data_IF_504482502910
#
_entry.id   IF_504482502910
#
_cell.length_a   1.000
_cell.length_b   1.000
_cell.length_c   1.000
_cell.angle_alpha   90.00
_cell.angle_beta   90.00
_cell.angle_gamma   90.00
#
_symmetry.space_group_name_H-M   'P 1'
#
loop_
_entity.id
_entity.type
_entity.pdbx_description
1 polymer ?
#
# COMPACT_ATOMS: atom_id res chain seq x y z
N UNK A 1 -2.11 -20.64 -4.05
CA UNK A 1 -3.25 -19.55 -2.96
C UNK A 1 -3.27 -18.54 -3.81
N UNK A 2 -4.43 -17.85 -4.53
CA UNK A 2 -4.01 -17.18 -4.96
C UNK A 2 -4.52 -15.65 -4.37
N UNK A 3 -3.44 -15.26 -4.10
CA UNK A 3 -3.66 -13.55 -3.00
C UNK A 3 -4.60 -12.91 -4.66
N UNK A 4 -6.08 -12.79 -4.54
CA UNK A 4 -6.86 -12.17 -5.05
C UNK A 4 -6.86 -10.73 -4.14
N UNK A 5 -6.49 -10.07 -4.75
CA UNK A 5 -6.56 -8.39 -4.74
C UNK A 5 -7.54 -8.34 -4.94
N UNK A 6 -8.23 -7.59 -4.24
CA UNK A 6 -9.41 -6.95 -4.16
C UNK A 6 -9.83 -5.61 -5.20
N UNK A 7 -10.65 -5.63 -5.93
CA UNK A 7 -10.64 -4.60 -7.11
C UNK A 7 -10.42 -2.95 -6.00
N UNK A 8 -10.88 -2.92 -4.95
CA UNK A 8 -11.10 -1.44 -4.31
C UNK A 8 -9.73 -0.90 -4.36
N UNK A 9 -8.39 -1.27 -4.25
CA UNK A 9 -7.13 -1.74 -3.40
C UNK A 9 -6.60 -1.01 -4.84
N UNK A 10 -6.74 -1.41 -5.96
CA UNK A 10 -6.28 -0.80 -7.13
C UNK A 10 -7.09 0.93 -7.33
N UNK A 11 -8.46 1.12 -7.14
CA UNK A 11 -8.96 1.98 -6.75
C UNK A 11 -8.06 3.01 -5.92
N UNK A 12 -7.70 2.48 -4.60
CA UNK A 12 -6.93 3.28 -4.26
C UNK A 12 -5.27 3.50 -4.60
N UNK A 13 -5.12 2.86 -5.25
CA UNK A 13 -3.49 2.54 -6.20
C UNK A 13 -3.45 4.19 -7.15
N UNK A 14 -4.95 3.83 -7.78
CA UNK A 14 -5.24 5.26 -8.79
C UNK A 14 -5.06 6.24 -7.36
N UNK A 15 -5.76 6.62 -6.91
CA UNK A 15 -5.76 7.55 -6.11
C UNK A 15 -4.27 8.07 -6.04
N UNK A 16 -3.47 7.30 -4.82
CA UNK A 16 -2.15 7.04 -4.51
C UNK A 16 -1.08 7.92 -6.01
N UNK A 17 -1.52 7.03 -6.97
CA UNK A 17 -0.35 7.42 -8.35
C UNK A 17 -0.73 9.04 -8.28
N UNK A 18 -2.45 9.49 -8.46
CA UNK A 18 -2.27 10.62 -8.57
C UNK A 18 -1.78 11.82 -7.96
N UNK A 19 -1.50 11.22 -6.43
CA UNK A 19 -0.81 12.16 -5.37
C UNK A 19 0.57 11.96 -4.99
N UNK A 20 1.37 10.98 -5.63
CA UNK A 20 2.40 10.76 -5.88
C UNK A 20 3.26 11.34 -6.11
N UNK A 21 4.73 11.96 -5.59
CA UNK A 21 5.20 12.37 -5.88
C UNK A 21 6.14 11.46 -7.18
N UNK A 22 6.66 10.52 -7.23
CA UNK A 22 6.92 9.88 -8.11
C UNK A 22 6.27 8.75 -8.95
N UNK A 23 5.84 9.20 -10.25
CA UNK A 23 5.25 8.42 -11.16
C UNK A 23 5.10 6.82 -10.64
N UNK A 24 3.71 6.61 -10.57
CA UNK A 24 3.76 4.77 -10.78
C UNK A 24 3.70 4.04 -11.73
N UNK A 25 4.65 3.34 -12.00
CA UNK A 25 4.73 2.32 -13.21
C UNK A 25 3.43 1.22 -13.58
N UNK A 26 2.87 1.11 -14.56
CA UNK A 26 1.92 0.26 -14.54
C UNK A 26 2.37 -1.30 -13.82
N UNK A 27 3.56 -1.71 -14.18
CA UNK A 27 4.32 -2.66 -13.39
C UNK A 27 3.96 -2.13 -11.96
N UNK A 28 4.14 -1.82 -11.67
CA UNK A 28 4.20 -1.37 -9.81
C UNK A 28 2.53 -1.76 -9.08
N UNK A 29 1.62 -1.53 -10.27
CA UNK A 29 0.10 -1.31 -9.82
C UNK A 29 -0.31 -2.78 -9.17
N UNK A 30 0.00 -3.52 -9.20
CA UNK A 30 -0.66 -5.29 -9.07
C UNK A 30 0.50 -4.93 -7.29
N UNK A 31 1.58 -4.96 -7.20
CA UNK A 31 2.25 -4.83 -6.21
C UNK A 31 1.42 -3.85 -5.08
N UNK A 32 1.52 -2.94 -5.53
CA UNK A 32 1.01 -1.39 -4.42
C UNK A 32 -0.66 -2.01 -4.08
N UNK A 33 -1.14 -2.64 -5.21
CA UNK A 33 -2.40 -2.86 -4.45
C UNK A 33 -2.25 -3.99 -3.23
N UNK A 34 -1.42 -4.74 -3.31
CA UNK A 34 -0.98 -5.94 -2.48
C UNK A 34 -0.71 -4.95 -1.49
N UNK A 35 0.27 -4.35 -1.17
CA UNK A 35 0.88 -3.51 -0.52
C UNK A 35 -0.37 -2.99 0.66
N UNK A 36 -1.14 -2.07 -0.15
CA UNK A 36 -2.39 -1.66 0.43
C UNK A 36 -3.32 -2.37 0.98
N UNK A 37 -3.73 -3.77 0.42
CA UNK A 37 -4.38 -4.68 1.10
C UNK A 37 -3.66 -5.38 2.38
N UNK A 38 -2.63 -5.60 2.60
CA UNK A 38 -1.73 -5.97 3.43
C UNK A 38 -1.86 -5.52 4.63
N UNK A 39 -1.58 -3.81 4.59
CA UNK A 39 -1.77 -2.71 5.28
C UNK A 39 -2.89 -2.38 6.08
N UNK A 40 -4.38 -2.10 5.37
CA UNK A 40 -5.21 -2.66 5.77
C UNK A 40 -6.28 -3.26 6.68
N UNK A 41 -5.49 -4.62 5.93
CA UNK A 41 -5.89 -5.76 6.79
C UNK A 41 -5.18 -5.87 8.43
N UNK A 42 -3.96 -5.65 8.44
CA UNK A 42 -3.51 -5.30 9.97
C UNK A 42 -4.28 -4.33 10.74
N UNK A 43 -4.60 -3.22 9.78
CA UNK A 43 -5.13 -1.89 10.92
C UNK A 43 -6.74 -2.37 11.02
N UNK A 44 -7.40 -3.11 10.54
CA UNK A 44 -8.72 -3.62 10.46
C UNK A 44 -8.68 -4.83 11.58
N UNK A 45 -7.15 -5.59 11.58
CA UNK A 45 -7.15 -6.71 12.78
C UNK A 45 -6.54 -5.76 14.07
N UNK A 46 -6.77 -4.86 14.28
CA UNK A 46 -5.69 -4.10 15.40
C UNK A 46 -4.52 -4.00 15.48
N UNK A 47 -3.57 -4.41 14.17
CA UNK A 47 -2.19 -5.10 14.71
C UNK A 47 -1.53 -3.44 14.10
N UNK A 48 -0.37 -3.65 15.12
CA UNK A 48 0.68 -2.73 15.36
C UNK A 48 1.40 -2.72 13.95
N UNK A 49 1.76 -1.23 13.15
CA UNK A 49 1.70 -1.25 11.99
C UNK A 49 3.56 -0.58 12.05
N UNK A 50 4.46 -1.75 12.91
CA UNK A 50 5.93 -1.22 13.21
C UNK A 50 6.38 -0.70 11.55
N UNK A 51 7.77 -0.10 11.62
CA UNK A 51 8.18 0.40 10.89
C UNK A 51 9.18 -1.20 10.20
N UNK A 52 9.06 -2.34 11.26
CA UNK A 52 9.61 -3.60 10.55
C UNK A 52 8.94 -4.05 9.48
N UNK A 53 7.63 -4.12 10.18
CA UNK A 53 6.22 -4.58 9.96
C UNK A 53 6.06 -4.06 8.05
N UNK A 54 5.89 -2.54 8.48
CA UNK A 54 5.97 -1.82 6.42
C UNK A 54 7.14 -2.78 6.09
N UNK A 55 8.47 -2.65 6.55
CA UNK A 55 9.06 -3.03 5.40
C UNK A 55 9.08 -4.65 4.83
N UNK A 56 8.68 -5.58 5.97
CA UNK A 56 8.17 -6.88 5.57
C UNK A 56 6.86 -6.89 4.31
N UNK A 57 6.21 -6.09 4.63
CA UNK A 57 5.15 -6.02 3.70
C UNK A 57 5.36 -5.30 2.43
N UNK A 58 6.59 -4.47 2.28
CA UNK A 58 6.94 -4.01 1.35
C UNK A 58 7.27 -5.28 0.35
N UNK A 59 8.13 -5.63 1.23
CA UNK A 59 9.12 -6.85 0.89
C UNK A 59 8.16 -7.97 0.32
N UNK A 60 7.16 -8.04 0.55
CA UNK A 60 6.25 -9.42 0.59
C UNK A 60 5.26 -8.82 -0.82
N UNK A 61 4.98 -7.81 -1.13
CA UNK A 61 4.13 -6.78 -2.34
C UNK A 61 4.93 -6.78 -3.40
N UNK A 62 6.77 -6.56 -3.12
CA UNK A 62 7.47 -6.52 -4.09
C UNK A 62 7.38 -4.96 -4.59
N UNK A 63 7.54 -4.01 -3.57
CA UNK A 63 7.25 -2.58 -3.96
C UNK A 63 8.70 -1.98 -3.15
N UNK A 64 9.53 -0.72 -4.04
CA UNK A 64 10.49 -0.17 -3.48
C UNK A 64 10.54 0.05 -1.46
N UNK A 65 11.65 0.10 -1.22
CA UNK A 65 10.93 0.60 0.64
C UNK A 65 10.63 2.61 0.47
N UNK A 66 11.59 3.12 -0.59
CA UNK A 66 11.02 4.62 -0.63
C UNK A 66 9.33 4.70 -0.44
N UNK A 67 8.92 3.82 -1.13
CA UNK A 67 7.70 4.08 -1.33
C UNK A 67 6.92 4.08 -0.05
N UNK A 68 7.50 3.15 0.84
CA UNK A 68 6.69 2.89 2.19
C UNK A 68 6.62 4.88 3.38
N UNK A 69 7.12 5.19 3.35
CA UNK A 69 7.05 6.49 4.39
C UNK A 69 5.84 7.23 3.44
N UNK A 70 6.14 7.55 2.04
CA UNK A 70 4.63 8.31 0.71
C UNK A 70 3.75 7.83 1.20
N UNK A 71 3.12 6.26 1.45
CA UNK A 71 2.18 5.50 1.07
C UNK A 71 1.43 5.72 2.49
N UNK A 72 2.52 5.81 3.67
CA UNK A 72 1.97 5.46 4.83
C UNK A 72 1.05 7.76 5.70
N UNK A 73 1.84 8.46 4.55
CA UNK A 73 1.59 9.56 4.32
C UNK A 73 0.11 10.07 3.76
N UNK A 74 0.09 9.19 2.64
CA UNK A 74 -1.23 8.96 1.86
C UNK A 74 -2.25 8.34 2.66
N UNK A 75 -1.87 7.21 3.18
CA UNK A 75 -2.78 6.41 4.19
C UNK A 75 -3.42 7.63 5.04
N UNK A 76 -2.80 8.39 6.25
CA UNK A 76 -2.70 9.06 7.17
C UNK A 76 -4.01 9.71 6.62
N UNK A 77 -3.62 10.83 5.39
CA UNK A 77 -4.73 11.45 5.22
C UNK A 77 -6.47 10.91 4.59
N UNK A 78 -6.17 9.83 3.62
CA UNK A 78 -6.81 9.05 3.62
C UNK A 78 -8.15 8.54 4.48
N UNK A 79 -7.53 8.10 5.73
CA UNK A 79 -8.59 8.00 6.88
C UNK A 79 -8.40 8.98 7.25
N UNK A 80 -8.54 10.26 7.37
CA UNK A 80 -8.77 11.61 7.88
C UNK A 80 -10.13 12.37 7.31
N UNK A 81 -10.07 12.19 5.86
CA UNK A 81 -11.13 12.76 4.77
C UNK A 81 -12.59 11.63 5.25
#
# INVERSE_FOLDING_TARGET
MNNEIHFKYYDMVEEYAMESIEPVAKTEEDALALYFQLLLTRLMNNEEISESAQQEMAEEAGIDKKRIDDIAMFLNRWGNE
#
